data_IF_937873437166
#
_entry.id   IF_937873437166
#
_cell.length_a   1.000
_cell.length_b   1.000
_cell.length_c   1.000
_cell.angle_alpha   90.00
_cell.angle_beta   90.00
_cell.angle_gamma   90.00
#
_symmetry.space_group_name_H-M   'P 1'
#
loop_
_entity.id
_entity.type
_entity.pdbx_description
1 polymer ?
#
# COMPACT_ATOMS: atom_id res chain seq x y z
N UNK A 1 -0.02 10.61 26.83
CA UNK A 1 0.12 9.02 27.33
C UNK A 1 -0.85 8.23 26.56
N UNK A 2 -1.15 7.48 25.50
CA UNK A 2 -1.98 6.76 25.04
C UNK A 2 -2.44 5.61 25.77
N UNK A 3 -3.17 5.15 26.25
CA UNK A 3 -3.42 3.86 26.94
C UNK A 3 -4.19 3.71 25.78
N UNK A 4 -3.95 2.14 25.57
CA UNK A 4 -4.63 1.68 24.46
C UNK A 4 -5.12 0.31 25.46
N UNK A 5 -6.82 0.03 24.71
CA UNK A 5 -7.88 -0.35 24.92
C UNK A 5 -7.44 -1.73 25.08
N UNK A 6 -6.96 -2.84 26.15
CA UNK A 6 -6.91 -3.92 26.24
C UNK A 6 -7.79 -5.07 25.54
N UNK A 7 -8.05 -5.99 24.63
CA UNK A 7 -8.86 -6.52 24.23
C UNK A 7 -9.06 -7.84 25.26
N UNK A 8 -10.46 -7.80 26.05
CA UNK A 8 -10.86 -8.51 27.00
C UNK A 8 -10.96 -10.05 26.44
N UNK A 9 -10.18 -10.74 27.15
CA UNK A 9 -10.52 -12.71 26.64
C UNK A 9 -11.54 -13.05 27.00
N UNK A 10 -12.55 -13.14 26.35
CA UNK A 10 -13.78 -14.22 26.29
C UNK A 10 -13.60 -15.34 26.09
N UNK A 11 -13.59 -16.57 27.11
CA UNK A 11 -13.11 -17.81 27.47
C UNK A 11 -13.98 -18.83 26.39
N UNK A 12 -12.97 -20.10 26.36
CA UNK A 12 -13.90 -21.31 26.39
C UNK A 12 -14.16 -21.79 25.18
N UNK A 13 -13.10 -22.12 24.08
CA UNK A 13 -13.67 -23.29 22.68
C UNK A 13 -12.65 -23.64 22.23
N UNK A 14 -12.54 -25.46 22.53
CA UNK A 14 -11.55 -25.92 21.84
C UNK A 14 -11.66 -25.53 20.05
N UNK A 15 -11.06 -25.01 19.75
CA UNK A 15 -11.21 -24.35 17.99
C UNK A 15 -9.32 -23.75 18.21
N UNK A 16 -8.75 -24.06 16.67
CA UNK A 16 -7.44 -23.83 16.43
C UNK A 16 -7.39 -22.02 17.16
N UNK A 17 -6.03 -21.81 17.28
CA UNK A 17 -6.02 -20.75 18.14
C UNK A 17 -6.29 -19.56 16.82
N UNK A 18 -7.60 -18.83 17.65
CA UNK A 18 -7.85 -17.38 16.45
C UNK A 18 -6.55 -16.73 15.87
N UNK A 19 -6.59 -16.76 14.52
CA UNK A 19 -5.98 -16.05 14.09
C UNK A 19 -5.59 -14.41 14.60
N UNK A 20 -4.89 -14.06 15.18
CA UNK A 20 -4.34 -12.16 15.42
C UNK A 20 -4.56 -11.79 14.38
N UNK A 21 -6.23 -11.15 14.18
CA UNK A 21 -6.79 -9.94 13.57
C UNK A 21 -6.05 -8.96 14.17
N UNK A 22 -6.01 -7.70 13.00
CA UNK A 22 -5.53 -6.76 13.40
C UNK A 22 -5.87 -5.50 12.50
N UNK A 23 -5.82 -4.05 12.74
CA UNK A 23 -5.54 -2.87 12.24
C UNK A 23 -4.14 -2.77 12.31
N UNK A 24 -3.79 -2.63 10.80
CA UNK A 24 -2.10 -2.45 10.54
C UNK A 24 -1.97 -0.69 9.68
N UNK A 25 -0.55 -0.62 9.15
CA UNK A 25 -0.31 -0.14 8.63
C UNK A 25 -0.93 1.52 8.21
N UNK A 26 -0.98 2.36 9.13
CA UNK A 26 -1.41 3.91 8.65
C UNK A 26 -1.29 4.59 7.84
N UNK A 27 -2.41 5.15 7.06
CA UNK A 27 -1.68 6.80 5.61
C UNK A 27 -2.96 7.43 6.00
N UNK A 28 -2.04 8.54 6.56
CA UNK A 28 -2.96 9.96 6.35
C UNK A 28 -2.87 10.83 5.67
N UNK A 29 -4.25 11.21 5.08
CA UNK A 29 -4.34 12.51 4.12
C UNK A 29 -5.05 13.34 4.39
N UNK A 30 -4.53 14.60 4.73
CA UNK A 30 -4.94 16.01 4.69
C UNK A 30 -5.60 16.14 3.67
N UNK A 31 -6.81 16.83 3.15
CA UNK A 31 -7.17 16.96 1.49
C UNK A 31 -6.80 18.12 1.37
N UNK A 32 -6.86 18.66 0.41
CA UNK A 32 -7.37 20.06 -0.08
C UNK A 32 -8.41 21.02 0.61
N UNK A 33 -9.31 20.24 0.86
CA UNK A 33 -10.56 20.55 1.51
C UNK A 33 -10.19 20.94 2.85
N UNK A 34 -9.58 20.36 3.68
CA UNK A 34 -9.17 20.22 4.88
C UNK A 34 -9.29 19.08 5.62
N UNK A 35 -10.24 18.30 4.87
CA UNK A 35 -10.68 16.81 5.73
C UNK A 35 -9.38 16.11 5.38
N UNK A 36 -9.23 15.57 6.92
CA UNK A 36 -8.51 14.30 7.45
C UNK A 36 -8.90 13.37 7.37
N UNK A 37 -8.18 12.06 6.19
CA UNK A 37 -8.63 10.80 5.98
C UNK A 37 -7.49 9.93 6.52
N UNK A 38 -7.81 8.98 7.23
CA UNK A 38 -7.17 7.56 7.55
C UNK A 38 -7.55 6.36 6.89
N UNK A 39 -6.09 5.77 6.10
CA UNK A 39 -6.28 4.81 5.43
C UNK A 39 -5.18 3.66 6.53
N UNK A 40 -5.98 2.43 6.31
CA UNK A 40 -5.92 1.27 7.17
C UNK A 40 -5.50 0.22 6.19
N UNK A 41 -4.91 -1.03 7.00
CA UNK A 41 -5.40 -2.06 6.60
C UNK A 41 -6.07 -3.02 7.04
N UNK A 42 -7.13 -3.52 7.20
CA UNK A 42 -8.36 -3.98 8.08
C UNK A 42 -8.36 -5.65 7.64
N UNK A 43 -8.15 -6.38 8.47
CA UNK A 43 -8.34 -8.10 8.66
C UNK A 43 -9.44 -8.64 9.29
N UNK A 44 -10.15 -7.45 10.13
CA UNK A 44 -11.22 -7.59 11.26
C UNK A 44 -12.36 -7.75 10.00
N UNK A 45 -13.18 -7.00 9.64
CA UNK A 45 -13.72 -6.32 8.70
C UNK A 45 -14.40 -8.05 8.00
N UNK A 46 -13.45 -8.42 6.86
CA UNK A 46 -13.37 -9.28 5.48
C UNK A 46 -13.61 -10.36 6.32
N UNK A 47 -12.81 -10.82 7.41
CA UNK A 47 -13.05 -11.90 8.44
C UNK A 47 -14.73 -12.05 8.92
N UNK A 48 -15.12 -11.04 9.41
CA UNK A 48 -16.71 -10.90 9.53
C UNK A 48 -18.02 -10.97 8.33
N UNK A 49 -17.25 -10.49 7.68
CA UNK A 49 -18.13 -10.77 6.33
C UNK A 49 -18.16 -12.06 5.62
N UNK A 50 -16.93 -13.16 6.22
CA UNK A 50 -16.90 -14.37 5.67
C UNK A 50 -16.06 -14.67 4.73
N UNK A 51 -15.01 -13.34 4.60
CA UNK A 51 -14.22 -13.17 3.34
C UNK A 51 -12.99 -13.55 4.68
N UNK A 52 -12.68 -14.95 4.93
CA UNK A 52 -11.78 -15.53 5.92
C UNK A 52 -10.17 -15.12 4.96
N UNK A 53 -9.33 -14.67 6.23
CA UNK A 53 -7.77 -14.30 5.55
C UNK A 53 -7.53 -13.49 4.77
N UNK A 54 -8.32 -12.62 3.86
CA UNK A 54 -8.58 -11.59 3.64
C UNK A 54 -8.27 -10.60 4.57
N UNK A 55 -7.31 -9.47 3.62
CA UNK A 55 -6.94 -7.87 3.88
C UNK A 55 -7.57 -7.33 3.37
N UNK A 56 -8.14 -6.11 3.37
CA UNK A 56 -9.04 -4.73 2.96
C UNK A 56 -7.95 -3.71 3.32
N UNK A 57 -8.53 -2.87 2.46
CA UNK A 57 -7.68 -1.52 2.83
C UNK A 57 -9.28 -0.55 3.18
N UNK A 58 -8.95 -0.53 4.11
CA UNK A 58 -9.87 0.70 4.89
C UNK A 58 -9.74 2.26 4.81
N UNK A 59 -10.73 3.08 4.76
CA UNK A 59 -10.96 4.42 4.99
C UNK A 59 -11.40 5.07 6.28
N UNK A 60 -11.15 5.55 6.81
CA UNK A 60 -12.06 6.91 7.69
C UNK A 60 -11.95 8.33 7.71
N UNK A 61 -12.77 9.24 7.22
CA UNK A 61 -12.80 10.40 7.59
C UNK A 61 -13.14 11.32 8.63
N UNK A 62 -12.00 11.76 9.52
CA UNK A 62 -12.53 12.53 10.40
C UNK A 62 -13.00 13.81 10.69
N UNK A 63 -14.36 13.65 11.64
CA UNK A 63 -15.18 14.93 11.71
C UNK A 63 -15.39 15.83 13.30
N UNK A 64 -14.36 16.38 12.61
CA UNK A 64 -13.82 17.65 13.27
C UNK A 64 -15.34 18.21 14.78
N UNK A 65 -16.26 18.24 13.95
CA UNK A 65 -17.26 18.73 14.80
C UNK A 65 -17.98 18.01 15.76
N UNK A 66 -17.90 16.45 15.30
CA UNK A 66 -18.48 15.29 16.24
C UNK A 66 -17.36 14.82 16.82
N UNK A 67 -15.64 15.24 16.43
CA UNK A 67 -14.15 14.84 17.26
C UNK A 67 -14.96 13.27 17.20
N UNK A 68 -15.30 12.37 16.03
CA UNK A 68 -14.98 11.03 15.86
C UNK A 68 -15.12 10.44 13.97
N UNK A 69 -14.88 9.97 13.76
CA UNK A 69 -13.99 8.94 12.42
C UNK A 69 -15.46 9.02 12.23
N UNK A 70 -15.91 8.60 10.97
CA UNK A 70 -16.67 8.17 10.11
C UNK A 70 -16.65 7.11 9.74
N UNK A 71 -18.26 6.59 9.81
CA UNK A 71 -18.11 5.02 9.12
C UNK A 71 -16.78 4.61 8.06
N UNK A 72 -16.59 3.36 8.06
CA UNK A 72 -15.55 2.92 7.46
C UNK A 72 -16.16 2.83 6.06
N UNK A 73 -15.05 2.93 4.94
CA UNK A 73 -15.27 2.75 3.56
C UNK A 73 -14.24 1.94 3.35
N UNK A 74 -14.72 1.11 2.62
CA UNK A 74 -14.16 -0.32 1.79
C UNK A 74 -13.52 0.65 0.77
N UNK A 75 -11.77 0.71 0.71
CA UNK A 75 -10.76 1.16 -0.47
C UNK A 75 -10.62 0.13 -1.44
N UNK A 76 -10.52 -0.79 -1.14
CA UNK A 76 -9.73 -2.09 -1.86
C UNK A 76 -9.92 -3.36 -1.58
N UNK A 77 -10.54 -4.18 -2.31
CA UNK A 77 -10.43 -5.40 -1.52
C UNK A 77 -11.13 -6.67 -2.96
N UNK A 78 -10.70 -7.71 -2.66
CA UNK A 78 -11.15 -8.64 -4.12
C UNK A 78 -12.57 -8.94 -3.88
N UNK A 79 -13.03 -8.97 -5.41
CA UNK A 79 -14.36 -9.48 -5.39
C UNK A 79 -14.88 -10.30 -4.84
N UNK A 80 -14.31 -11.72 -5.15
CA UNK A 80 -14.63 -13.02 -5.14
C UNK A 80 -13.98 -13.21 -3.63
N UNK A 81 -14.36 -14.42 -2.77
CA UNK A 81 -14.11 -14.77 -1.32
C UNK A 81 -13.32 -15.98 -1.34
N UNK A 82 -12.96 -16.60 -2.75
CA UNK A 82 -12.18 -17.80 -3.28
C UNK A 82 -11.10 -16.71 -4.11
N UNK A 83 -10.80 -16.17 -4.04
CA UNK A 83 -10.00 -15.39 -4.88
C UNK A 83 -8.97 -14.42 -3.85
N UNK A 84 -8.22 -15.39 -2.92
CA UNK A 84 -7.89 -14.88 -1.91
C UNK A 84 -6.92 -13.58 -2.18
N UNK A 85 -7.08 -12.36 -1.61
CA UNK A 85 -6.64 -11.26 -1.63
C UNK A 85 -6.09 -10.40 -0.56
N UNK A 86 -5.05 -10.07 -0.36
CA UNK A 86 -4.89 -9.10 1.02
C UNK A 86 -4.36 -7.59 0.52
N UNK A 87 -4.85 -7.26 0.60
CA UNK A 87 -4.64 -5.53 -0.23
C UNK A 87 -4.34 -4.76 1.24
N UNK A 88 -3.70 -3.98 1.17
CA UNK A 88 -2.41 -3.30 2.14
C UNK A 88 -1.57 -2.06 2.05
N UNK A 89 -0.83 -1.37 2.69
CA UNK A 89 -0.18 -0.63 2.76
C UNK A 89 -0.11 0.57 1.96
N UNK A 90 -1.48 0.74 1.93
CA UNK A 90 -1.88 2.04 1.32
C UNK A 90 -1.13 3.38 0.92
N UNK A 91 -0.81 4.01 -0.04
CA UNK A 91 -0.25 5.09 0.11
C UNK A 91 -1.55 5.93 -1.23
N UNK A 92 -1.87 7.32 -0.76
CA UNK A 92 -2.92 7.82 -1.30
C UNK A 92 -2.55 9.76 -1.76
N UNK A 93 -2.76 10.23 -2.89
CA UNK A 93 -2.09 11.36 -3.55
C UNK A 93 -3.81 11.75 -4.13
N UNK A 94 -4.23 13.03 -3.78
CA UNK A 94 -5.12 14.18 -4.08
C UNK A 94 -4.36 14.84 -4.94
N UNK A 95 -5.40 14.58 -6.44
CA UNK A 95 -4.60 15.46 -7.44
C UNK A 95 -5.53 16.55 -8.30
N UNK A 96 -5.06 17.73 -8.45
CA UNK A 96 -6.04 19.17 -8.60
C UNK A 96 -7.23 18.90 -8.65
N UNK A 97 -7.65 17.76 -9.57
CA UNK A 97 -9.04 17.68 -9.98
C UNK A 97 -10.06 17.31 -8.77
N UNK A 98 -9.31 17.27 -7.57
CA UNK A 98 -10.31 16.49 -6.63
C UNK A 98 -10.10 14.84 -6.50
N UNK A 99 -9.40 14.68 -7.43
CA UNK A 99 -9.49 12.66 -7.55
C UNK A 99 -8.59 12.37 -7.04
N UNK A 100 -8.69 11.45 -5.94
CA UNK A 100 -8.21 10.08 -5.52
C UNK A 100 -7.21 9.28 -5.95
N UNK A 101 -6.11 9.11 -5.85
CA UNK A 101 -5.16 7.77 -6.41
C UNK A 101 -5.13 6.97 -5.14
N UNK A 102 -5.07 6.11 -5.07
CA UNK A 102 -4.58 4.92 -3.78
C UNK A 102 -3.56 4.10 -4.50
N UNK A 103 -2.27 3.67 -4.38
CA UNK A 103 -1.37 2.65 -4.90
C UNK A 103 -1.35 1.81 -3.49
N UNK A 104 -1.57 0.57 -3.30
CA UNK A 104 -1.70 -0.35 -2.85
C UNK A 104 -0.96 -1.84 -3.21
N UNK A 105 -0.37 -2.52 -2.05
CA UNK A 105 0.20 -3.48 -2.31
C UNK A 105 -0.75 -5.07 -2.63
N UNK A 106 -0.81 -5.63 -3.30
CA UNK A 106 -1.89 -6.68 -3.19
C UNK A 106 -1.40 -8.33 -3.26
N UNK A 107 -1.83 -8.85 -2.52
CA UNK A 107 -1.14 -10.30 -1.98
C UNK A 107 -1.99 -11.10 -2.41
N UNK A 108 -1.85 -12.18 -3.69
CA UNK A 108 -2.32 -12.82 -4.56
C UNK A 108 -1.43 -14.49 -3.96
N UNK A 109 -2.97 -15.22 -3.73
CA UNK A 109 -2.17 -16.58 -4.16
C UNK A 109 -2.17 -17.45 -5.37
N UNK A 110 -2.62 -16.58 -6.72
CA UNK A 110 -2.56 -16.64 -8.22
C UNK A 110 -1.01 -16.87 -8.43
N UNK A 111 -0.37 -17.85 -9.39
CA UNK A 111 0.65 -17.61 -9.64
C UNK A 111 0.53 -17.38 -11.03
N UNK A 112 1.29 -16.77 -12.02
CA UNK A 112 2.77 -16.22 -10.96
C UNK A 112 3.24 -15.20 -10.35
N UNK A 113 2.41 -14.38 -9.81
CA UNK A 113 2.60 -13.02 -9.52
C UNK A 113 1.92 -13.14 -8.43
N UNK A 114 2.80 -13.22 -7.12
CA UNK A 114 1.89 -13.30 -5.80
C UNK A 114 1.55 -12.22 -4.99
N UNK A 115 3.04 -11.21 -5.70
CA UNK A 115 2.82 -9.79 -5.41
C UNK A 115 2.82 -8.95 -6.16
N UNK A 116 1.69 -7.59 -5.89
CA UNK A 116 1.78 -6.65 -7.13
C UNK A 116 1.57 -5.96 -6.44
N UNK A 117 1.94 -4.29 -7.52
CA UNK A 117 1.43 -2.94 -6.79
C UNK A 117 0.07 -2.83 -7.53
N UNK A 118 -0.92 -2.49 -7.05
CA UNK A 118 -2.42 -2.17 -7.41
C UNK A 118 -2.56 -1.00 -7.41
N UNK A 119 -3.67 0.10 -8.00
CA UNK A 119 -4.19 1.11 -8.28
C UNK A 119 -5.45 0.85 -8.29
N UNK A 120 -6.16 2.09 -6.69
CA UNK A 120 -7.75 1.98 -7.28
C UNK A 120 -8.23 3.72 -7.06
N UNK A 121 -8.93 4.33 -7.81
CA UNK A 121 -9.17 5.55 -7.86
C UNK A 121 -10.84 6.32 -7.35
N UNK A 122 -10.76 7.31 -6.90
CA UNK A 122 -11.87 7.92 -6.48
C UNK A 122 -12.28 9.23 -6.73
N UNK A 123 -13.30 9.63 -7.48
CA UNK A 123 -13.58 10.67 -8.32
C UNK A 123 -14.69 11.71 -7.06
N UNK A 124 -15.27 11.23 -5.66
CA UNK A 124 -16.23 11.79 -4.81
C UNK A 124 -15.27 11.66 -3.87
N UNK A 125 -14.47 11.97 -3.29
CA UNK A 125 -13.76 12.28 -2.11
C UNK A 125 -13.35 11.05 -1.01
N UNK A 126 -13.27 10.23 -1.56
CA UNK A 126 -13.29 8.42 -1.41
C UNK A 126 -14.63 7.86 -0.50
N UNK A 127 -15.69 8.18 -1.14
CA UNK A 127 -16.75 8.00 -0.63
C UNK A 127 -17.34 6.76 -1.65
N UNK A 128 -16.56 6.52 -2.86
CA UNK A 128 -16.89 5.13 -3.52
C UNK A 128 -15.28 5.23 -4.66
N UNK A 129 -14.92 3.82 -4.70
CA UNK A 129 -13.66 3.76 -5.51
C UNK A 129 -13.62 2.51 -6.23
N UNK A 130 -13.16 2.73 -6.90
CA UNK A 130 -13.22 1.89 -8.53
C UNK A 130 -13.45 0.64 -8.35
N UNK A 131 -12.76 -0.08 -7.57
CA UNK A 131 -12.82 -1.67 -7.40
C UNK A 131 -14.16 -1.78 -7.22
N UNK A 132 -15.23 -1.30 -7.30
CA UNK A 132 -16.61 -1.65 -7.15
C UNK A 132 -17.35 -1.93 -8.13
N UNK A 133 -16.32 -1.47 -9.75
CA UNK A 133 -17.26 -1.47 -11.07
C UNK A 133 -15.87 -2.07 -11.83
N UNK A 134 -14.88 -2.31 -11.55
CA UNK A 134 -13.44 -2.74 -12.35
C UNK A 134 -12.46 -3.34 -11.72
N UNK A 135 -12.29 -4.34 -12.11
CA UNK A 135 -11.32 -5.16 -11.09
C UNK A 135 -9.41 -3.71 -10.94
N UNK A 136 -8.97 -4.52 -9.83
CA UNK A 136 -8.07 -3.17 -9.90
C UNK A 136 -7.18 -3.21 -10.66
N UNK A 137 -6.73 -2.08 -11.05
CA UNK A 137 -5.40 -1.87 -11.91
C UNK A 137 -4.18 -2.41 -11.13
N UNK A 138 -3.03 -3.13 -11.99
CA UNK A 138 -2.15 -3.54 -11.84
C UNK A 138 -1.04 -2.19 -12.21
N UNK A 139 -0.53 -1.65 -11.42
CA UNK A 139 0.26 -0.40 -11.50
C UNK A 139 1.56 -1.20 -12.14
N UNK A 140 2.08 -2.06 -11.22
CA UNK A 140 3.57 -3.16 -11.28
C UNK A 140 3.47 -4.19 -10.94
N UNK A 141 3.93 -5.03 -11.89
CA UNK A 141 4.25 -6.46 -11.67
C UNK A 141 5.73 -6.58 -12.01
N UNK A 142 6.19 -7.42 -11.19
CA UNK A 142 7.25 -8.13 -11.82
C UNK A 142 7.21 -9.27 -12.85
N UNK A 143 7.91 -8.72 -14.33
CA UNK A 143 8.49 -9.17 -15.12
C UNK A 143 8.88 -11.19 -15.00
N UNK A 144 9.26 -11.34 -13.60
CA UNK A 144 10.01 -12.81 -13.28
C UNK A 144 8.46 -13.01 -12.76
N UNK A 145 8.25 -14.41 -12.60
CA UNK A 145 7.30 -15.26 -12.40
C UNK A 145 7.55 -15.55 -11.00
N UNK A 146 6.97 -15.02 -10.00
CA UNK A 146 6.85 -15.45 -7.99
C UNK A 146 8.16 -14.48 -7.72
N UNK A 147 8.33 -13.21 -8.15
CA UNK A 147 8.63 -12.41 -7.69
C UNK A 147 8.24 -11.20 -7.26
N UNK A 148 8.00 -10.62 -6.19
CA UNK A 148 6.87 -9.68 -5.57
C UNK A 148 7.63 -7.93 -5.66
N UNK A 149 6.52 -7.45 -5.55
CA UNK A 149 6.75 -5.77 -5.39
C UNK A 149 5.25 -5.81 -4.29
N UNK A 150 6.08 -5.02 -3.65
CA UNK A 150 5.54 -4.66 -2.24
C UNK A 150 5.46 -3.37 -1.55
N UNK A 151 4.82 -2.56 -0.63
CA UNK A 151 4.67 -1.01 0.21
C UNK A 151 4.90 -0.51 -0.78
N UNK A 152 3.93 -0.07 -1.45
CA UNK A 152 4.35 1.35 -2.35
C UNK A 152 3.76 2.70 -1.77
N UNK A 153 4.98 3.75 -2.16
CA UNK A 153 4.57 5.02 -1.89
C UNK A 153 4.46 5.58 -2.93
N UNK A 154 2.79 6.46 -2.91
CA UNK A 154 2.77 7.34 -4.27
C UNK A 154 2.92 8.77 -3.35
N UNK A 155 3.65 9.46 -4.12
CA UNK A 155 4.02 10.77 -4.21
C UNK A 155 3.67 11.90 -5.60
N UNK A 156 3.12 13.22 -5.35
CA UNK A 156 3.37 14.08 -6.31
C UNK A 156 4.18 15.12 -6.16
N UNK A 157 5.00 15.35 -7.44
CA UNK A 157 5.94 16.11 -7.84
C UNK A 157 5.76 17.71 -7.64
N UNK A 158 5.97 18.45 -7.49
CA UNK A 158 5.71 19.81 -7.60
C UNK A 158 5.33 20.32 -9.29
N UNK A 159 6.02 19.43 -10.25
CA UNK A 159 6.06 19.87 -11.73
C UNK A 159 4.60 19.10 -11.67
N UNK A 160 3.70 18.49 -11.01
CA UNK A 160 2.44 17.58 -11.30
C UNK A 160 2.84 16.33 -11.60
N UNK A 161 3.68 15.62 -12.00
CA UNK A 161 3.54 14.53 -12.72
C UNK A 161 3.78 13.15 -11.01
N UNK A 162 3.27 12.01 -11.52
CA UNK A 162 3.35 11.09 -9.81
C UNK A 162 4.41 10.20 -10.11
N UNK A 163 4.61 9.88 -9.07
CA UNK A 163 6.15 9.27 -8.64
C UNK A 163 5.14 7.59 -7.68
N UNK A 164 5.49 6.93 -8.09
CA UNK A 164 5.43 5.55 -7.54
C UNK A 164 6.55 4.76 -6.97
N UNK A 165 7.23 4.69 -5.49
CA UNK A 165 7.94 4.06 -5.07
C UNK A 165 7.99 2.93 -4.34
N UNK A 166 8.42 1.79 -4.59
CA UNK A 166 8.15 0.44 -3.76
C UNK A 166 9.18 -0.43 -3.79
N UNK A 167 8.86 -1.48 -2.70
CA UNK A 167 10.38 -2.77 -3.01
C UNK A 167 10.29 -3.75 -3.74
N UNK A 168 11.11 -4.36 -4.83
CA UNK A 168 10.57 -5.59 -5.28
C UNK A 168 11.91 -6.53 -5.10
N UNK A 169 11.87 -7.91 -5.07
CA UNK A 169 13.09 -8.56 -5.63
C UNK A 169 13.34 -9.39 -6.59
N UNK A 170 12.85 -8.18 -7.97
CA UNK A 170 12.91 -8.57 -9.19
C UNK A 170 14.03 -8.80 -9.75
N UNK A 171 15.44 -8.46 -9.16
CA UNK A 171 16.65 -8.46 -9.75
C UNK A 171 17.43 -9.75 -8.83
N UNK A 172 16.78 -9.84 -7.79
CA UNK A 172 17.26 -11.27 -7.12
C UNK A 172 17.38 -12.36 -7.90
N UNK A 173 18.45 -13.75 -7.49
CA UNK A 173 18.66 -14.64 -8.43
C UNK A 173 17.11 -15.59 -7.75
N UNK A 174 16.56 -15.67 -6.58
CA UNK A 174 15.54 -16.20 -5.93
C UNK A 174 14.39 -15.49 -5.75
N UNK A 175 13.42 -15.48 -6.51
CA UNK A 175 12.37 -14.92 -5.69
C UNK A 175 11.68 -15.57 -3.87
N UNK A 176 11.15 -14.18 -3.18
CA UNK A 176 10.67 -14.24 -2.12
C UNK A 176 10.05 -15.48 -2.42
N UNK A 177 9.27 -16.13 -0.89
CA UNK A 177 8.41 -16.93 -0.76
C UNK A 177 7.03 -16.10 -0.75
N UNK A 178 6.23 -16.64 -1.43
CA UNK A 178 4.86 -15.96 -1.63
C UNK A 178 3.71 -16.17 -0.35
N UNK A 179 3.48 -15.74 0.32
CA UNK A 179 3.12 -15.69 1.61
C UNK A 179 3.77 -15.75 3.10
N UNK A 180 2.49 -15.55 3.87
CA UNK A 180 2.91 -15.12 5.18
C UNK A 180 3.84 -15.16 5.24
N UNK A 181 4.75 -13.99 5.51
CA UNK A 181 6.17 -14.03 5.82
C UNK A 181 7.29 -14.46 4.76
N UNK A 182 6.72 -13.70 3.81
CA UNK A 182 8.57 -14.27 2.97
C UNK A 182 9.69 -13.47 3.74
N UNK A 183 10.56 -14.51 3.47
CA UNK A 183 11.87 -14.33 3.80
C UNK A 183 12.14 -13.16 2.77
N UNK A 184 11.81 -11.50 3.24
CA UNK A 184 12.35 -10.48 2.27
C UNK A 184 13.83 -10.06 2.32
N UNK A 185 14.41 -11.05 1.24
CA UNK A 185 16.15 -11.23 1.28
C UNK A 185 16.09 -10.16 -0.41
N UNK A 186 16.96 -9.79 -0.09
CA UNK A 186 17.35 -8.48 -1.82
C UNK A 186 16.20 -8.03 -2.44
N UNK A 187 15.25 -6.96 -1.37
CA UNK A 187 14.66 -6.08 -1.98
C UNK A 187 15.19 -4.82 -2.83
N UNK A 188 15.13 -4.47 -4.03
CA UNK A 188 15.84 -3.12 -5.08
C UNK A 188 14.45 -2.38 -4.18
N UNK A 189 14.94 -1.14 -3.70
CA UNK A 189 14.14 0.43 -4.52
C UNK A 189 13.66 0.68 -5.46
N UNK A 190 12.69 0.17 -6.08
CA UNK A 190 12.17 0.83 -7.57
C UNK A 190 11.48 2.17 -7.48
N UNK A 191 11.34 2.73 -8.98
CA UNK A 191 10.40 3.54 -9.03
C UNK A 191 9.50 3.95 -10.26
N UNK A 192 8.28 4.17 -10.70
CA UNK A 192 7.60 4.20 -11.78
C UNK A 192 7.16 5.50 -12.02
N UNK A 193 7.13 6.26 -13.01
CA UNK A 193 6.67 7.54 -12.87
C UNK A 193 5.39 7.64 -14.03
N UNK A 194 4.34 9.12 -13.72
CA UNK A 194 3.28 8.95 -14.50
C UNK A 194 3.06 10.35 -14.99
N UNK A 195 3.26 11.02 -15.67
CA UNK A 195 3.19 12.31 -16.63
C UNK A 195 1.78 12.72 -17.00
N UNK A 196 0.53 11.87 -16.82
CA UNK A 196 -0.59 12.17 -17.31
C UNK A 196 -1.37 12.26 -16.26
N UNK A 197 -1.16 12.07 -14.35
CA UNK A 197 -2.42 12.16 -13.56
C UNK A 197 -2.41 10.72 -13.45
N UNK A 198 -1.48 9.77 -13.71
CA UNK A 198 -1.85 8.42 -13.23
C UNK A 198 -2.91 7.57 -14.20
N UNK A 199 -2.84 7.99 -15.76
CA UNK A 199 -3.34 7.27 -16.67
C UNK A 199 -2.50 6.69 -17.23
N UNK A 200 -1.26 6.60 -17.60
CA UNK A 200 -0.43 5.98 -17.71
C UNK A 200 1.00 6.09 -16.84
N UNK A 201 1.48 4.86 -16.68
CA UNK A 201 2.61 4.46 -16.25
C UNK A 201 4.01 4.48 -17.05
N UNK A 202 5.16 4.41 -17.30
CA UNK A 202 6.74 3.93 -17.17
C UNK A 202 6.37 2.42 -17.36
N UNK A 203 6.74 2.00 -18.13
CA UNK A 203 6.65 0.54 -18.57
C UNK A 203 7.99 -0.53 -17.59
N UNK A 204 8.80 0.37 -17.27
CA UNK A 204 10.03 -0.15 -16.54
C UNK A 204 10.33 0.55 -15.24
N UNK A 205 10.63 0.05 -14.29
CA UNK A 205 10.96 0.51 -13.30
C UNK A 205 12.29 0.66 -12.79
N UNK A 206 12.30 2.29 -12.89
CA UNK A 206 14.09 2.36 -12.69
C UNK A 206 14.90 2.11 -10.70
N UNK A 207 15.71 1.76 -10.87
CA UNK A 207 15.88 1.45 -9.83
C UNK A 207 16.64 2.69 -8.87
N UNK A 208 16.06 2.67 -8.00
CA UNK A 208 16.47 3.83 -6.79
C UNK A 208 17.71 3.82 -5.79
N UNK A 209 17.11 2.56 -5.73
CA UNK A 209 18.37 1.83 -4.65
C UNK A 209 18.72 0.28 -4.63
N UNK A 210 19.51 -0.35 -5.44
CA UNK A 210 20.14 -1.78 -5.18
C UNK A 210 20.33 -2.42 -3.94
N UNK A 211 19.17 -2.84 -3.21
CA UNK A 211 19.18 -3.74 -1.76
C UNK A 211 19.80 -4.85 -2.49
N UNK A 212 21.46 -4.82 -1.67
CA UNK A 212 21.76 -6.52 -1.46
C UNK A 212 20.82 -6.84 -0.42
N UNK A 213 19.94 -6.15 0.38
CA UNK A 213 19.12 -6.36 1.72
C UNK A 213 17.85 -6.15 2.12
N UNK A 214 16.77 -6.27 2.83
CA UNK A 214 16.04 -6.00 3.22
C UNK A 214 15.53 -4.87 2.88
N UNK A 215 15.04 -4.22 2.06
CA UNK A 215 14.77 -2.92 2.31
C UNK A 215 13.01 -3.09 2.36
N UNK A 216 12.79 -2.15 2.92
CA UNK A 216 10.98 -1.78 3.03
C UNK A 216 10.35 -1.11 3.81
N UNK A 217 9.25 -0.58 3.38
CA UNK A 217 8.27 0.70 3.61
C UNK A 217 8.87 1.65 3.50
N UNK A 218 9.39 2.15 2.16
CA UNK A 218 9.65 3.53 1.33
C UNK A 218 8.82 4.32 2.35
N UNK A 219 9.07 5.52 2.25
CA UNK A 219 8.52 7.20 2.57
C UNK A 219 9.21 7.55 1.54
N UNK A 220 8.15 8.66 0.96
CA UNK A 220 8.97 9.37 -0.02
C UNK A 220 8.24 10.94 0.21
N UNK A 221 9.09 12.04 0.63
CA UNK A 221 8.66 13.28 0.16
C UNK A 221 9.26 14.54 -0.45
N UNK A 222 8.53 14.54 -1.68
CA UNK A 222 8.70 15.66 -2.84
C UNK A 222 9.50 16.53 -2.16
N UNK A 223 10.44 16.87 -3.06
CA UNK A 223 11.13 18.41 -2.53
C UNK A 223 11.00 19.84 -3.02
N UNK A 224 10.98 20.73 -3.30
CA UNK A 224 10.61 22.01 -3.86
C UNK A 224 11.08 21.93 -5.54
N UNK A 225 12.58 22.00 -4.75
CA UNK A 225 13.54 21.79 -6.08
C UNK A 225 13.26 20.36 -7.40
N UNK A 226 12.24 20.14 -6.94
CA UNK A 226 12.13 18.46 -8.07
C UNK A 226 12.43 17.42 -7.71
N UNK A 227 13.83 17.57 -6.46
CA UNK A 227 13.88 16.23 -5.55
C UNK A 227 13.21 15.42 -4.66
N UNK A 228 13.64 14.35 -4.76
CA UNK A 228 12.76 13.46 -3.91
C UNK A 228 14.02 12.98 -2.50
N UNK A 229 13.14 13.11 -1.18
CA UNK A 229 13.71 12.64 -0.13
C UNK A 229 13.16 10.97 -0.06
N UNK A 230 13.47 9.79 -0.10
CA UNK A 230 13.06 8.51 -0.01
C UNK A 230 14.02 8.13 1.20
N UNK A 231 12.68 7.68 2.26
CA UNK A 231 13.40 6.79 3.35
C UNK A 231 12.99 5.83 2.98
N UNK A 232 14.16 4.34 3.57
CA UNK A 232 13.39 3.43 4.08
C UNK A 232 13.80 2.54 5.08
N UNK A 233 12.86 1.57 5.50
CA UNK A 233 13.96 0.46 6.49
C UNK A 233 14.46 -0.59 5.98
N UNK A 234 16.16 -0.59 6.40
CA UNK A 234 17.01 -1.29 6.29
C UNK A 234 17.32 -2.62 7.42
N UNK A 235 16.73 -3.58 6.72
CA UNK A 235 16.94 -4.79 8.43
C UNK A 235 18.32 -5.69 8.04
N UNK A 236 19.06 -5.23 7.08
CA UNK A 236 20.71 -5.80 7.10
C UNK A 236 21.27 -4.78 8.42
N UNK A 237 21.16 -3.66 8.72
CA UNK A 237 21.64 -3.10 9.21
C UNK A 237 20.99 -2.20 10.73
N UNK A 238 19.97 -2.72 10.71
CA UNK A 238 18.50 -2.57 11.82
C UNK A 238 18.47 -1.27 11.60
N UNK A 239 18.83 -0.65 10.75
CA UNK A 239 18.95 1.27 10.93
C UNK A 239 17.41 1.44 9.52
N UNK A 240 17.59 3.05 9.65
CA UNK A 240 16.98 3.35 8.57
C UNK A 240 18.06 4.07 7.56
N UNK A 241 17.57 4.17 6.35
CA UNK A 241 18.66 5.07 5.03
C UNK A 241 17.23 5.97 4.70
N UNK A 242 18.14 7.01 3.81
CA UNK A 242 17.51 8.28 3.55
C UNK A 242 18.60 8.43 2.12
N UNK A 243 17.70 9.09 1.03
CA UNK A 243 18.34 9.32 0.11
C UNK A 243 17.92 10.38 -0.79
N UNK A 244 18.55 10.82 -1.64
CA UNK A 244 17.72 12.47 -1.95
C UNK A 244 19.01 12.11 -3.47
N UNK A 245 17.47 12.18 -4.22
CA UNK A 245 18.27 11.89 -5.84
C UNK A 245 16.71 12.66 -6.58
N UNK A 246 17.24 12.81 -7.74
CA UNK A 246 15.97 13.32 -8.83
C UNK A 246 15.44 12.84 -9.47
N UNK A 247 14.25 11.88 -9.25
CA UNK A 247 13.35 10.70 -10.71
C UNK A 247 13.61 11.40 -12.11
N UNK A 248 14.68 10.38 -12.58
CA UNK A 248 14.35 10.90 -14.16
C UNK A 248 13.81 9.90 -14.94
N UNK A 249 13.31 10.23 -16.18
CA UNK A 249 12.40 9.52 -16.47
C UNK A 249 13.35 8.73 -17.74
#
# INVERSE_FOLDING_TARGET
MWQGAGAERSGGGTGEPEALRGLWSCFLLLRRDGALQCYFDDEDTPHREGFFRHQWVTMKTWDPSGRRWHQPVTVSRAHARDHLSRDGMASVVELPSGRLLCALESVQTYRPHANCIRMVTSDNSGRTWSWQREEREILFQSSRANHLAISPWLARLPGGELVCVFATDENSAQPGKSGTHPRRLNLDLKYILSKDSGRTWSHEALTLYAGTHRTYVPGVLPLRDGALLVTCQDFSTGGYRAFRGTPTP
#
